data_IF_685471129765
#
_entry.id   IF_685471129765
#
_cell.length_a   1.000
_cell.length_b   1.000
_cell.length_c   1.000
_cell.angle_alpha   90.00
_cell.angle_beta   90.00
_cell.angle_gamma   90.00
#
_symmetry.space_group_name_H-M   'P 1'
#
loop_
_entity.id
_entity.type
_entity.pdbx_description
1 polymer ?
#
# COMPACT_ATOMS: atom_id res chain seq x y z
N UNK A 1 -6.09 5.77 35.75
CA UNK A 1 -5.21 5.72 34.41
C UNK A 1 -6.64 5.26 33.37
N UNK A 2 -6.56 6.55 32.46
CA UNK A 2 -7.57 5.87 31.31
C UNK A 2 -6.42 5.59 30.05
N UNK A 3 -6.58 4.35 29.42
CA UNK A 3 -6.51 3.97 28.43
C UNK A 3 -6.89 5.09 27.44
N UNK A 4 -6.47 5.55 26.77
CA UNK A 4 -7.25 6.28 25.10
C UNK A 4 -6.33 5.02 24.38
N UNK A 5 -7.72 4.29 23.95
CA UNK A 5 -8.23 3.51 22.45
C UNK A 5 -8.17 4.20 21.89
N UNK A 6 -6.93 4.58 21.05
CA UNK A 6 -7.30 5.37 19.55
C UNK A 6 -7.71 4.21 18.43
N UNK A 7 -8.29 4.10 18.66
CA UNK A 7 -8.86 3.00 17.29
C UNK A 7 -8.69 3.75 16.09
N UNK A 8 -7.74 2.77 15.65
CA UNK A 8 -7.00 3.92 14.14
C UNK A 8 -8.51 3.06 13.42
N UNK A 9 -8.18 4.22 12.32
CA UNK A 9 -10.11 3.77 11.22
C UNK A 9 -9.57 2.48 10.02
N UNK A 10 -9.55 1.21 10.56
CA UNK A 10 -9.33 -0.13 9.87
C UNK A 10 -10.30 0.25 8.33
N UNK A 11 -9.50 0.06 7.35
CA UNK A 11 -10.08 0.04 6.10
C UNK A 11 -10.12 -1.69 5.12
N UNK A 12 -10.07 -1.33 4.17
CA UNK A 12 -9.97 -2.56 3.32
C UNK A 12 -9.25 -1.89 1.70
N UNK A 13 -8.73 -2.68 1.37
CA UNK A 13 -7.37 -2.56 -0.14
C UNK A 13 -7.84 -3.42 -0.92
N UNK A 14 -7.89 -3.17 -2.22
CA UNK A 14 -8.03 -4.38 -3.17
C UNK A 14 -6.47 -4.95 -3.04
N UNK A 15 -6.25 -6.13 -4.14
CA UNK A 15 -4.65 -6.67 -4.11
C UNK A 15 -4.36 -6.82 -5.23
N UNK A 16 -3.16 -6.65 -6.15
CA UNK A 16 -2.70 -7.08 -7.58
C UNK A 16 -1.63 -7.24 -6.72
N UNK A 17 -0.91 -8.14 -7.94
CA UNK A 17 0.34 -8.86 -8.16
C UNK A 17 1.35 -8.26 -8.89
N UNK A 18 2.50 -7.29 -8.68
CA UNK A 18 3.21 -6.41 -9.45
C UNK A 18 4.80 -7.42 -9.80
N UNK A 19 5.13 -7.30 -10.79
CA UNK A 19 6.60 -6.96 -10.74
C UNK A 19 7.57 -6.27 -9.72
N UNK A 20 8.46 -6.13 -9.74
CA UNK A 20 9.38 -5.95 -8.54
C UNK A 20 10.18 -4.80 -9.24
N UNK A 21 9.84 -4.90 -10.43
CA UNK A 21 10.54 -3.14 -11.50
C UNK A 21 9.09 -2.30 -11.68
N UNK A 22 7.87 -3.04 -11.82
CA UNK A 22 6.79 -2.33 -11.54
C UNK A 22 6.86 -2.57 -13.63
N UNK A 23 7.15 -3.24 -14.57
CA UNK A 23 6.93 -3.62 -15.58
C UNK A 23 5.25 -4.18 -16.22
N UNK A 24 4.95 -4.86 -15.02
CA UNK A 24 3.68 -5.79 -15.05
C UNK A 24 2.93 -5.67 -13.91
N UNK A 25 1.28 -5.87 -14.15
CA UNK A 25 0.67 -5.87 -12.94
C UNK A 25 -0.54 -6.83 -13.37
N UNK A 26 -0.92 -7.44 -12.36
CA UNK A 26 -2.41 -8.34 -12.64
C UNK A 26 -3.02 -8.17 -11.47
N UNK A 27 -4.35 -8.19 -11.44
CA UNK A 27 -5.32 -7.84 -10.23
C UNK A 27 -5.22 -9.65 -9.79
N UNK A 28 -5.55 -9.72 -8.37
CA UNK A 28 -5.62 -11.02 -7.42
C UNK A 28 -7.21 -11.32 -7.59
N UNK A 29 -7.54 -12.20 -8.22
CA UNK A 29 -8.89 -13.29 -7.90
C UNK A 29 -8.63 -14.00 -6.68
N UNK A 30 -9.63 -14.12 -6.32
CA UNK A 30 -10.46 -15.43 -5.37
C UNK A 30 -10.47 -16.78 -6.57
N UNK A 31 -11.11 -17.60 -6.03
CA UNK A 31 -11.30 -19.62 -6.86
C UNK A 31 -12.65 -19.34 -7.85
N UNK A 32 -13.33 -17.67 -7.06
CA UNK A 32 -14.73 -17.71 -7.27
C UNK A 32 -14.65 -16.36 -8.58
N UNK A 33 -13.33 -16.04 -8.45
CA UNK A 33 -13.15 -14.68 -9.55
C UNK A 33 -13.16 -12.95 -9.23
N UNK A 34 -13.72 -13.14 -7.80
CA UNK A 34 -13.70 -12.04 -7.22
C UNK A 34 -12.33 -11.04 -7.10
N UNK A 35 -12.46 -9.97 -6.69
CA UNK A 35 -11.31 -9.44 -5.96
C UNK A 35 -10.46 -9.48 -4.88
N UNK A 36 -9.85 -9.69 -4.52
CA UNK A 36 -9.02 -10.39 -3.37
C UNK A 36 -9.02 -8.72 -2.16
N UNK A 37 -9.45 -8.79 -1.66
CA UNK A 37 -9.88 -7.67 -0.44
C UNK A 37 -8.70 -7.90 0.66
N UNK A 38 -8.26 -6.60 1.55
CA UNK A 38 -7.56 -7.05 2.81
C UNK A 38 -7.70 -6.17 3.66
N UNK A 39 -7.96 -6.23 5.04
CA UNK A 39 -7.98 -5.18 6.17
C UNK A 39 -7.02 -4.92 6.77
N UNK A 40 -6.66 -3.91 7.09
CA UNK A 40 -5.67 -2.94 7.36
C UNK A 40 -5.72 -1.36 7.31
N UNK A 41 -4.42 -0.24 7.37
CA UNK A 41 -4.97 0.75 7.11
C UNK A 41 -3.71 1.75 6.10
N UNK A 42 -4.34 2.70 6.10
CA UNK A 42 -3.35 3.30 5.06
C UNK A 42 -2.23 4.54 5.74
N UNK A 43 -0.83 4.45 5.35
CA UNK A 43 0.21 5.01 6.25
C UNK A 43 1.34 5.93 5.42
N UNK A 44 1.32 6.97 5.45
CA UNK A 44 2.47 7.58 5.07
C UNK A 44 3.90 7.78 5.73
N UNK A 45 4.79 7.04 4.39
CA UNK A 45 6.47 7.47 4.93
C UNK A 45 6.80 8.41 4.31
N UNK A 46 7.08 9.18 5.09
CA UNK A 46 8.03 10.23 4.97
C UNK A 46 9.20 9.73 4.48
N UNK A 47 10.16 10.41 3.55
CA UNK A 47 11.08 10.90 3.45
C UNK A 47 12.32 11.93 3.83
N UNK A 48 13.32 11.86 3.93
CA UNK A 48 14.57 13.12 4.07
C UNK A 48 14.41 14.31 3.56
N UNK A 49 13.96 14.08 2.25
CA UNK A 49 13.91 14.72 1.18
C UNK A 49 12.19 15.52 0.65
N UNK A 50 11.51 15.48 1.96
CA UNK A 50 10.19 15.85 2.21
C UNK A 50 9.31 15.35 1.09
N UNK A 51 9.70 14.20 0.36
CA UNK A 51 8.93 13.49 -0.42
C UNK A 51 8.69 12.13 0.49
N UNK A 52 7.57 11.37 -0.11
CA UNK A 52 7.18 10.26 0.37
C UNK A 52 6.25 8.84 -0.36
N UNK A 53 6.48 8.12 0.32
CA UNK A 53 5.13 6.34 -0.57
C UNK A 53 3.95 6.56 0.71
N UNK A 54 2.91 5.92 -0.42
CA UNK A 54 1.91 5.34 0.72
C UNK A 54 2.60 3.80 1.00
N UNK A 55 1.93 3.54 2.47
CA UNK A 55 2.14 1.86 2.40
C UNK A 55 0.92 1.63 2.98
N UNK A 56 0.46 0.24 2.99
CA UNK A 56 -1.09 -0.32 3.64
C UNK A 56 -0.35 -1.28 4.75
N UNK A 57 -0.40 -0.97 5.77
CA UNK A 57 -0.23 -1.81 7.20
C UNK A 57 -1.52 -2.82 7.68
N UNK A 58 -0.79 -3.84 7.67
CA UNK A 58 -2.07 -4.96 7.70
C UNK A 58 -1.11 -5.85 8.80
N UNK A 59 -1.77 -6.33 9.62
CA UNK A 59 -1.54 -7.68 10.69
C UNK A 59 -0.66 -8.69 9.89
N UNK A 60 0.55 -9.62 10.53
CA UNK A 60 0.47 -11.01 9.79
C UNK A 60 -0.41 -11.93 9.40
N UNK A 61 -1.36 -12.08 10.68
CA UNK A 61 -2.36 -12.84 10.52
C UNK A 61 -3.17 -12.87 9.81
N UNK A 62 -3.37 -11.41 9.62
CA UNK A 62 -4.73 -11.03 8.15
C UNK A 62 -4.29 -11.30 6.81
N UNK A 63 -2.82 -11.10 6.54
CA UNK A 63 -2.43 -11.04 5.64
C UNK A 63 -2.52 -12.88 5.55
N UNK A 64 -1.62 -13.47 6.28
CA UNK A 64 -1.38 -14.90 5.97
C UNK A 64 -3.01 -15.94 6.05
N UNK A 65 -4.08 -15.67 6.59
CA UNK A 65 -5.17 -15.68 6.35
C UNK A 65 -5.72 -15.62 4.71
N UNK A 66 -5.47 -14.48 3.81
CA UNK A 66 -5.83 -14.51 2.44
C UNK A 66 -5.57 -15.48 1.59
N UNK A 67 -4.44 -16.40 2.07
CA UNK A 67 -3.56 -17.50 1.44
C UNK A 67 -3.28 -17.19 0.27
N UNK A 68 -3.02 -16.11 -0.13
CA UNK A 68 -2.75 -14.69 -1.19
C UNK A 68 -1.65 -16.09 -2.34
N UNK A 69 -2.14 -16.40 -3.47
CA UNK A 69 -0.91 -17.20 -4.29
C UNK A 69 -0.90 -16.02 -5.83
N UNK A 70 0.82 -16.24 -6.25
CA UNK A 70 0.78 -15.37 -6.98
C UNK A 70 1.68 -15.77 -8.09
N UNK A 71 2.05 -15.56 -9.01
CA UNK A 71 2.63 -15.87 -10.27
C UNK A 71 4.10 -15.90 -9.63
N UNK A 72 5.04 -16.88 -10.22
CA UNK A 72 7.07 -16.92 -9.77
C UNK A 72 6.91 -15.64 -10.07
N UNK A 73 7.58 -14.57 -9.80
CA UNK A 73 8.22 -13.44 -9.73
C UNK A 73 7.74 -12.08 -9.03
N UNK A 74 6.24 -12.57 -8.96
CA UNK A 74 4.97 -11.72 -8.89
C UNK A 74 5.30 -11.34 -7.26
N UNK A 75 4.73 -10.25 -6.84
CA UNK A 75 5.04 -9.51 -5.07
C UNK A 75 3.24 -9.10 -5.20
N UNK A 76 2.56 -9.22 -3.71
CA UNK A 76 1.77 -8.56 -3.63
C UNK A 76 1.64 -7.55 -3.34
N UNK A 77 0.79 -6.59 -3.51
CA UNK A 77 0.79 -4.46 -3.48
C UNK A 77 -0.42 -4.23 -3.13
N UNK A 78 -0.84 -3.44 -2.42
CA UNK A 78 -2.26 -2.87 -2.17
C UNK A 78 -2.43 -2.09 -3.11
N UNK A 79 -3.97 -1.76 -3.79
CA UNK A 79 -3.96 -0.76 -4.34
C UNK A 79 -5.70 -0.44 -3.50
N UNK A 80 -5.51 1.10 -3.87
CA UNK A 80 -6.71 1.56 -3.42
C UNK A 80 -8.01 1.98 -4.06
N UNK A 81 -7.76 2.13 -5.54
CA UNK A 81 -8.77 2.43 -6.63
C UNK A 81 -7.99 1.23 -7.79
N UNK A 82 -8.45 1.45 -8.89
CA UNK A 82 -8.39 1.17 -10.36
C UNK A 82 -6.79 1.66 -11.05
N UNK A 83 -6.83 2.32 -10.36
CA UNK A 83 -5.35 3.77 -11.50
C UNK A 83 -4.55 3.68 -9.62
N UNK A 84 -4.22 2.61 -8.98
CA UNK A 84 -3.18 3.69 -7.69
C UNK A 84 -2.00 3.63 -8.15
N UNK A 85 -1.63 4.66 -7.43
CA UNK A 85 -0.06 4.46 -7.34
C UNK A 85 0.77 3.03 -7.25
N UNK A 86 1.64 2.99 -6.88
CA UNK A 86 2.23 2.05 -6.96
C UNK A 86 2.92 1.43 -5.25
N UNK A 87 1.92 1.08 -4.78
CA UNK A 87 2.22 1.09 -3.30
C UNK A 87 2.37 0.10 -2.04
N UNK A 88 2.97 -0.42 -1.07
CA UNK A 88 3.94 -1.93 -0.52
C UNK A 88 3.08 -1.85 0.58
N UNK A 89 3.25 -3.00 1.09
CA UNK A 89 2.45 -3.41 2.60
C UNK A 89 3.56 -3.16 3.43
N UNK A 90 3.26 -2.84 4.52
CA UNK A 90 3.53 -2.91 5.73
C UNK A 90 3.04 -4.22 6.90
N UNK A 91 3.83 -5.15 7.46
CA UNK A 91 3.54 -6.03 7.72
C UNK A 91 4.16 -5.87 9.23
N UNK A 92 2.82 -5.70 10.33
CA UNK A 92 3.16 -6.00 11.74
C UNK A 92 2.80 -7.06 11.99
N UNK A 93 3.90 -7.52 13.01
CA UNK A 93 4.19 -8.62 14.06
C UNK A 93 3.44 -8.27 15.02
N UNK A 94 3.15 -10.02 15.68
CA UNK A 94 2.81 -9.93 17.01
C UNK A 94 3.30 -9.69 18.46
N UNK A 95 4.79 -9.37 17.97
CA UNK A 95 5.82 -8.67 18.36
C UNK A 95 6.07 -7.00 18.72
N UNK A 96 5.40 -6.46 17.71
CA UNK A 96 5.04 -4.97 17.86
C UNK A 96 5.87 -5.04 16.78
N UNK A 97 7.28 -5.38 16.25
CA UNK A 97 8.03 -4.87 15.26
C UNK A 97 6.83 -5.05 13.86
N UNK A 98 7.52 -4.05 12.67
CA UNK A 98 6.86 -4.34 11.11
C UNK A 98 7.81 -4.69 10.14
N UNK A 99 7.78 -5.12 8.81
CA UNK A 99 8.88 -5.08 7.99
C UNK A 99 7.88 -4.73 6.64
N UNK A 100 8.64 -3.69 5.44
CA UNK A 100 7.86 -3.34 3.99
C UNK A 100 7.95 -4.64 3.17
N UNK A 101 6.87 -4.80 2.56
CA UNK A 101 7.40 -5.64 1.78
C UNK A 101 8.02 -5.53 0.47
N UNK A 102 8.61 -6.19 -0.31
CA UNK A 102 9.45 -5.93 -1.54
C UNK A 102 8.11 -5.35 -2.74
N UNK A 103 8.14 -4.99 -3.67
CA UNK A 103 7.81 -4.45 -4.66
C UNK A 103 8.12 -2.74 -5.08
N UNK A 104 7.39 -2.53 -6.44
CA UNK A 104 7.52 -0.98 -7.01
C UNK A 104 6.81 -0.23 -6.05
N UNK A 105 7.41 1.02 -6.07
CA UNK A 105 7.01 2.47 -5.31
C UNK A 105 6.70 3.59 -5.45
N UNK A 106 5.97 4.34 -5.60
CA UNK A 106 5.40 5.80 -5.90
C UNK A 106 5.85 6.86 -5.13
N UNK A 107 6.57 7.76 -5.78
CA UNK A 107 7.32 8.60 -4.52
C UNK A 107 6.61 10.01 -4.95
N UNK A 108 6.02 10.22 -3.99
CA UNK A 108 5.32 11.70 -4.61
C UNK A 108 6.41 12.81 -3.58
N UNK A 109 6.12 14.22 -4.02
CA UNK A 109 6.86 14.99 -3.63
C UNK A 109 5.81 16.25 -3.14
N UNK A 110 6.43 16.62 -1.79
CA UNK A 110 5.33 17.82 -1.37
C UNK A 110 5.80 19.46 -2.01
N UNK A 111 7.10 19.12 -2.38
CA UNK A 111 7.08 20.71 -3.11
C UNK A 111 6.43 20.20 -4.25
N UNK A 112 5.29 21.05 -4.64
CA UNK A 112 5.05 21.48 -5.36
C UNK A 112 5.43 22.74 -6.05
N UNK A 113 6.30 22.62 -7.49
CA UNK A 113 6.68 24.01 -8.14
C UNK A 113 5.38 24.84 -8.22
N UNK A 114 5.72 25.42 -7.08
CA UNK A 114 4.60 27.23 -7.87
C UNK A 114 4.93 27.63 -8.93
N UNK A 115 4.37 26.91 -9.90
CA UNK A 115 4.22 27.84 -11.03
C UNK A 115 3.48 28.37 -11.51
N UNK A 116 3.62 29.58 -10.78
CA UNK A 116 3.03 31.18 -10.92
C UNK A 116 3.29 31.46 -12.20
N UNK A 117 2.44 31.55 -12.82
CA UNK A 117 2.36 31.39 -14.25
C UNK A 117 1.11 31.99 -14.48
N UNK A 118 0.96 33.41 -14.12
CA UNK A 118 0.18 34.20 -14.35
C UNK A 118 0.01 34.52 -16.02
N UNK A 119 -1.07 33.55 -16.50
CA UNK A 119 -0.61 33.37 -17.97
C UNK A 119 -1.52 35.34 -17.86
N UNK A 120 -0.83 36.25 -18.52
CA UNK A 120 -1.06 37.85 -19.11
C UNK A 120 -2.33 37.35 -19.65
N UNK A 121 -3.44 37.86 -19.59
CA UNK A 121 -4.54 38.63 -21.04
C UNK A 121 -4.70 39.97 -20.43
#
# INVERSE_FOLDING_TARGET
MSIINLAQASSTTYVYCGLPDGSDWDWLYDEQGNYINIEGEWRRISLHDSSFYNVFNVQQSIFNQKKIKFPSGYIPQPADRNTSYWEVFQISLPNGSSYFMEGNKSYHNTIRPQNHYLRSL
#
